data_IF_924946253936
#
_entry.id   IF_924946253936
#
_cell.length_a   1.000
_cell.length_b   1.000
_cell.length_c   1.000
_cell.angle_alpha   90.00
_cell.angle_beta   90.00
_cell.angle_gamma   90.00
#
_symmetry.space_group_name_H-M   'P 1'
#
loop_
_entity.id
_entity.type
_entity.pdbx_description
1 polymer ?
#
# COMPACT_ATOMS: atom_id res chain seq x y z
N UNK A 1 -19.94 77.28 45.18
CA UNK A 1 -19.07 78.10 44.18
C UNK A 1 -19.18 77.10 42.57
N UNK A 2 -19.71 77.53 41.48
CA UNK A 2 -19.70 77.08 40.39
C UNK A 2 -18.86 77.67 39.37
N UNK A 3 -17.82 76.24 39.08
CA UNK A 3 -16.95 77.01 37.57
C UNK A 3 -16.73 75.81 36.59
N UNK A 4 -17.60 76.40 35.71
CA UNK A 4 -17.74 75.63 34.49
C UNK A 4 -16.44 75.58 33.77
N UNK A 5 -16.66 74.52 32.51
CA UNK A 5 -16.85 74.83 30.91
C UNK A 5 -15.82 72.89 30.57
N UNK A 6 -16.18 72.38 29.99
CA UNK A 6 -17.07 72.19 28.63
C UNK A 6 -16.22 71.84 27.55
N UNK A 7 -15.74 70.81 27.08
CA UNK A 7 -15.91 70.04 25.77
C UNK A 7 -16.17 69.40 25.43
N UNK A 8 -17.68 69.00 24.26
CA UNK A 8 -17.96 67.99 24.01
C UNK A 8 -17.10 66.93 22.67
N UNK A 9 -17.02 65.57 22.77
CA UNK A 9 -16.84 65.72 20.95
C UNK A 9 -17.41 64.06 21.29
N UNK A 10 -18.16 63.09 21.47
CA UNK A 10 -19.28 62.57 20.20
C UNK A 10 -18.54 61.48 19.25
N UNK A 11 -18.31 61.01 19.69
CA UNK A 11 -18.48 59.58 18.70
C UNK A 11 -19.15 57.93 19.38
N UNK A 12 -20.23 57.75 18.92
CA UNK A 12 -20.65 56.42 19.02
C UNK A 12 -19.87 55.49 18.03
N UNK A 13 -20.02 53.72 18.40
CA UNK A 13 -20.25 53.45 17.78
C UNK A 13 -20.56 51.74 18.53
N UNK A 14 -21.81 51.39 18.44
CA UNK A 14 -22.10 50.01 18.89
C UNK A 14 -21.48 48.67 18.39
N UNK A 15 -20.52 48.06 18.81
CA UNK A 15 -20.65 47.06 18.50
C UNK A 15 -21.16 45.70 19.76
N UNK A 16 -22.65 46.13 19.64
CA UNK A 16 -23.10 44.30 19.78
C UNK A 16 -22.59 43.47 18.31
N UNK A 17 -22.08 42.17 19.12
CA UNK A 17 -21.70 41.07 18.07
C UNK A 17 -21.22 40.01 19.14
N UNK A 18 -22.59 39.31 19.43
CA UNK A 18 -22.68 37.56 19.37
C UNK A 18 -21.76 37.13 18.32
N UNK A 19 -20.70 36.59 18.39
CA UNK A 19 -19.77 36.30 18.09
C UNK A 19 -20.16 34.57 18.89
N UNK A 20 -21.19 34.02 18.02
CA UNK A 20 -21.06 32.83 18.01
C UNK A 20 -20.71 31.97 17.54
N UNK A 21 -19.29 31.78 18.24
CA UNK A 21 -17.45 30.77 17.37
C UNK A 21 -18.59 29.45 17.29
N UNK A 22 -19.29 28.98 16.06
CA UNK A 22 -19.72 28.02 15.59
C UNK A 22 -18.19 27.02 15.51
N UNK A 23 -18.58 26.41 16.30
CA UNK A 23 -17.34 25.40 16.57
C UNK A 23 -17.49 24.30 15.49
N UNK A 24 -16.85 24.71 14.49
CA UNK A 24 -17.14 23.78 13.26
C UNK A 24 -16.18 22.21 14.01
N UNK A 25 -17.14 21.20 13.90
CA UNK A 25 -17.01 20.13 14.44
C UNK A 25 -15.71 19.39 14.25
N UNK A 26 -14.46 19.48 14.51
CA UNK A 26 -12.97 19.20 13.73
C UNK A 26 -13.51 17.17 13.56
N UNK A 27 -13.70 17.06 11.94
CA UNK A 27 -14.11 16.05 11.45
C UNK A 27 -13.07 14.56 11.89
N UNK A 28 -12.97 14.18 12.88
CA UNK A 28 -12.36 13.29 13.53
C UNK A 28 -12.39 12.15 12.47
N UNK A 29 -10.93 12.34 11.71
CA UNK A 29 -11.07 12.06 10.36
C UNK A 29 -10.26 10.47 10.68
N UNK A 30 -11.41 9.61 11.10
CA UNK A 30 -11.33 7.87 11.87
C UNK A 30 -9.78 7.32 10.98
N UNK A 31 -9.33 6.63 10.92
CA UNK A 31 -7.95 6.30 10.31
C UNK A 31 -8.82 5.04 8.98
N UNK A 32 -8.38 5.45 7.63
CA UNK A 32 -9.41 5.08 6.69
C UNK A 32 -8.84 3.45 6.19
N UNK A 33 -9.58 2.89 7.43
CA UNK A 33 -9.11 1.25 7.05
C UNK A 33 -9.29 0.60 5.47
N UNK A 34 -8.75 -0.05 5.36
CA UNK A 34 -9.24 -1.05 4.13
C UNK A 34 -10.54 -1.42 4.21
N UNK A 35 -11.21 -1.38 3.26
CA UNK A 35 -13.05 -1.54 3.55
C UNK A 35 -13.11 -3.58 2.86
N UNK A 36 -12.16 -3.66 2.20
CA UNK A 36 -12.26 -4.84 1.73
C UNK A 36 -11.20 -6.27 2.53
N UNK A 37 -12.13 -7.72 2.65
CA UNK A 37 -11.17 -8.33 3.15
C UNK A 37 -10.59 -9.30 1.81
N UNK A 38 -9.77 -10.16 2.21
CA UNK A 38 -8.94 -10.96 0.81
C UNK A 38 -8.36 -12.32 1.94
N UNK A 39 -9.19 -13.58 1.59
CA UNK A 39 -8.73 -14.31 2.04
C UNK A 39 -8.58 -15.66 1.07
N UNK A 40 -7.09 -16.19 1.69
CA UNK A 40 -6.33 -17.09 0.34
C UNK A 40 -7.42 -18.16 0.12
N UNK A 41 -7.47 -18.34 -0.81
CA UNK A 41 -7.82 -20.04 -1.16
C UNK A 41 -6.73 -21.20 -1.01
N UNK A 42 -7.56 -21.77 -0.28
CA UNK A 42 -6.01 -22.68 -0.10
C UNK A 42 -5.96 -24.02 -0.91
N UNK A 43 -6.63 -24.26 -1.79
CA UNK A 43 -6.47 -24.90 -3.29
C UNK A 43 -4.92 -24.98 -3.85
N UNK A 44 -3.76 -25.60 -3.28
CA UNK A 44 -2.73 -25.76 -3.96
C UNK A 44 -2.62 -26.24 -5.33
N UNK A 45 -2.70 -25.34 -6.10
CA UNK A 45 -2.31 -26.43 -7.39
C UNK A 45 -0.98 -25.91 -7.89
N UNK A 46 0.56 -26.83 -7.26
CA UNK A 46 2.12 -26.08 -7.85
C UNK A 46 2.41 -27.05 -8.75
N UNK A 47 2.38 -26.87 -10.16
CA UNK A 47 3.00 -27.64 -11.15
C UNK A 47 4.13 -27.42 -11.89
N UNK A 48 4.85 -26.13 -11.09
CA UNK A 48 6.16 -25.73 -11.54
C UNK A 48 6.76 -25.19 -10.46
N UNK A 49 8.24 -25.78 -9.96
CA UNK A 49 8.93 -24.87 -8.81
C UNK A 49 9.68 -23.78 -8.80
N UNK A 50 9.59 -23.51 -10.13
CA UNK A 50 9.67 -21.40 -10.51
C UNK A 50 8.71 -21.02 -10.67
N UNK A 51 7.49 -21.20 -9.93
CA UNK A 51 6.56 -20.37 -10.27
C UNK A 51 5.38 -20.78 -8.93
N UNK A 52 5.14 -19.65 -8.25
CA UNK A 52 3.75 -19.59 -7.10
C UNK A 52 2.93 -18.64 -7.13
N UNK A 53 2.03 -18.86 -7.07
CA UNK A 53 0.73 -18.30 -7.52
C UNK A 53 -0.70 -18.81 -6.16
N UNK A 54 -1.20 -17.53 -5.87
CA UNK A 54 -2.18 -17.95 -4.99
C UNK A 54 -3.63 -17.18 -5.21
N UNK A 55 -4.47 -17.30 -5.20
CA UNK A 55 -5.63 -16.76 -5.18
C UNK A 55 -6.58 -16.50 -3.82
N UNK A 56 -7.29 -14.82 -4.41
CA UNK A 56 -7.75 -14.77 -3.05
C UNK A 56 -9.17 -14.29 -3.39
N UNK A 57 -10.35 -14.73 -2.46
CA UNK A 57 -11.41 -14.36 -2.03
C UNK A 57 -11.90 -13.31 -1.56
N UNK A 58 -12.19 -12.54 -2.25
CA UNK A 58 -12.53 -10.72 -2.14
C UNK A 58 -13.83 -10.56 -1.30
N UNK A 59 -13.78 -10.12 -0.50
CA UNK A 59 -15.37 -10.03 0.40
C UNK A 59 -15.59 -8.08 0.58
N UNK A 60 -16.64 -7.64 0.70
CA UNK A 60 -17.21 -6.51 0.94
C UNK A 60 -17.41 -5.15 -0.58
N UNK A 61 -17.32 -4.38 0.24
CA UNK A 61 -17.89 -3.08 -0.66
C UNK A 61 -16.81 -2.00 -0.34
N UNK A 62 -16.01 -1.14 -1.43
CA UNK A 62 -15.62 -0.41 -1.52
C UNK A 62 -16.33 1.05 -2.06
N UNK A 63 -16.24 2.30 -1.22
CA UNK A 63 -17.19 3.19 -1.80
C UNK A 63 -16.01 4.38 -2.55
N UNK A 64 -14.65 4.25 -2.50
CA UNK A 64 -13.28 4.94 -2.86
C UNK A 64 -12.50 3.78 -3.69
N UNK A 65 -11.76 4.31 -4.28
CA UNK A 65 -10.96 3.59 -5.76
C UNK A 65 -9.57 3.20 -4.67
N UNK A 66 -9.57 1.72 -4.81
CA UNK A 66 -8.40 1.27 -3.94
C UNK A 66 -7.00 1.22 -4.94
N UNK A 67 -5.90 1.15 -4.32
CA UNK A 67 -4.61 0.58 -5.39
C UNK A 67 -3.83 -0.46 -5.27
N UNK A 68 -3.87 -1.35 -6.12
CA UNK A 68 -3.03 -2.65 -5.87
C UNK A 68 -1.85 -2.18 -6.55
N UNK A 69 -0.66 -2.07 -5.88
CA UNK A 69 0.50 -1.51 -6.43
C UNK A 69 1.82 -2.59 -6.47
N UNK A 70 2.34 -3.05 -7.54
CA UNK A 70 3.77 -3.65 -7.15
C UNK A 70 4.97 -2.59 -7.19
N UNK A 71 5.74 -2.62 -6.01
CA UNK A 71 6.85 -2.11 -5.65
C UNK A 71 7.50 -2.57 -5.34
N UNK A 72 8.77 -2.25 -6.08
CA UNK A 72 10.53 -2.87 -5.74
C UNK A 72 11.36 -1.62 -5.39
N UNK A 73 12.29 -2.46 -3.95
CA UNK A 73 12.76 -1.76 -2.83
C UNK A 73 13.98 -2.28 -2.95
N UNK A 74 15.31 -1.29 -3.07
CA UNK A 74 16.63 -1.42 -3.19
C UNK A 74 17.33 -1.20 -1.60
N UNK A 75 18.36 -1.49 -1.43
CA UNK A 75 19.16 -1.09 -0.22
C UNK A 75 19.75 0.21 -0.26
N UNK A 76 19.50 1.12 -1.84
CA UNK A 76 19.94 2.45 -1.64
C UNK A 76 18.67 3.53 -1.30
N UNK A 77 17.58 2.58 -0.64
CA UNK A 77 16.27 3.47 -0.08
C UNK A 77 15.57 3.91 -1.81
N UNK A 78 16.06 3.38 -3.03
CA UNK A 78 15.27 3.55 -4.38
C UNK A 78 14.03 2.60 -4.11
N UNK A 79 13.02 3.04 -5.13
CA UNK A 79 11.71 2.75 -5.29
C UNK A 79 11.59 2.91 -6.23
N UNK A 80 11.66 1.43 -7.06
CA UNK A 80 10.44 1.02 -8.64
C UNK A 80 9.31 0.70 -8.61
N UNK A 81 8.20 1.60 -9.07
CA UNK A 81 7.01 1.04 -8.90
C UNK A 81 6.80 0.33 -10.60
N UNK A 82 6.49 -0.97 -10.51
CA UNK A 82 6.22 -1.98 -11.65
C UNK A 82 4.88 -1.43 -12.09
N UNK A 83 3.88 -1.19 -11.30
CA UNK A 83 2.22 -1.07 -11.50
C UNK A 83 1.92 -0.46 -9.93
N UNK A 84 0.88 0.43 -11.17
CA UNK A 84 -0.27 0.79 -10.21
C UNK A 84 -1.68 0.41 -10.67
N UNK A 85 -2.67 -0.64 -10.26
CA UNK A 85 -4.08 -0.53 -10.67
C UNK A 85 -5.22 0.11 -9.80
N UNK A 86 -5.16 0.42 -10.07
CA UNK A 86 -6.78 1.46 -9.56
C UNK A 86 -7.70 0.68 -9.52
N UNK A 87 -7.90 0.24 -8.65
CA UNK A 87 -9.98 -1.06 -8.22
C UNK A 87 -11.04 0.46 -8.21
N UNK A 88 -11.79 0.20 -8.36
CA UNK A 88 -12.84 0.85 -8.98
C UNK A 88 -14.12 0.72 -7.46
N UNK A 89 -14.35 1.66 -7.41
CA UNK A 89 -15.78 1.52 -6.11
C UNK A 89 -16.58 0.47 -6.62
N UNK A 90 -16.83 -0.22 -5.67
CA UNK A 90 -17.80 -1.07 -6.26
C UNK A 90 -18.31 -2.29 -5.03
N UNK A 91 -19.23 -3.43 -5.49
CA UNK A 91 -19.41 -4.61 -4.81
C UNK A 91 -17.94 -5.55 -5.10
N UNK A 92 -17.67 -6.34 -4.14
CA UNK A 92 -16.40 -7.47 -4.61
C UNK A 92 -16.69 -8.98 -3.99
N UNK A 93 -18.04 -8.56 -3.43
CA UNK A 93 -18.09 -10.24 -2.71
C UNK A 93 -18.13 -11.67 -3.75
N UNK A 94 -17.12 -12.26 -3.25
CA UNK A 94 -17.24 -13.54 -4.25
C UNK A 94 -16.02 -13.22 -5.67
N UNK A 95 -15.09 -12.06 -5.57
CA UNK A 95 -14.42 -11.80 -7.09
C UNK A 95 -13.30 -12.31 -6.39
N UNK A 96 -12.48 -12.77 -7.07
CA UNK A 96 -10.60 -13.26 -7.14
C UNK A 96 -9.64 -12.32 -7.39
N UNK A 97 -8.56 -12.09 -7.07
CA UNK A 97 -7.32 -11.87 -7.14
C UNK A 97 -6.60 -12.79 -7.02
N UNK A 98 -5.90 -13.22 -8.51
CA UNK A 98 -4.74 -14.20 -8.32
C UNK A 98 -3.46 -13.17 -8.25
N UNK A 99 -2.92 -13.56 -7.50
CA UNK A 99 -0.99 -12.51 -7.30
C UNK A 99 -0.60 -13.94 -7.58
N UNK A 100 1.12 -13.69 -8.29
CA UNK A 100 1.86 -14.65 -8.40
C UNK A 100 3.31 -14.28 -8.87
N UNK A 101 4.09 -15.09 -8.22
CA UNK A 101 5.62 -14.51 -8.74
C UNK A 101 6.20 -15.62 -9.90
N UNK A 102 7.34 -15.70 -10.39
CA UNK A 102 8.11 -16.75 -11.36
C UNK A 102 9.79 -16.39 -11.33
N UNK A 103 10.58 -16.77 -10.99
CA UNK A 103 12.03 -16.84 -10.66
C UNK A 103 12.14 -17.68 -11.03
N UNK A 104 13.57 -17.75 -11.95
CA UNK A 104 14.19 -18.60 -12.92
C UNK A 104 15.61 -17.92 -12.91
N UNK A 105 16.14 -17.95 -11.87
CA UNK A 105 17.41 -17.63 -11.33
C UNK A 105 18.83 -17.79 -12.27
N UNK A 106 18.75 -19.05 -13.34
CA UNK A 106 19.74 -19.88 -14.41
C UNK A 106 19.46 -18.83 -15.48
N UNK A 107 17.98 -18.54 -15.80
CA UNK A 107 18.37 -17.78 -16.87
C UNK A 107 18.25 -16.06 -16.41
N UNK A 108 18.08 -15.72 -15.53
CA UNK A 108 17.79 -14.75 -14.67
C UNK A 108 17.00 -14.18 -15.28
N UNK A 109 15.93 -14.54 -14.98
CA UNK A 109 14.55 -13.91 -15.30
C UNK A 109 13.55 -13.84 -14.12
N UNK A 110 12.85 -13.05 -14.25
CA UNK A 110 12.08 -12.88 -12.88
C UNK A 110 10.83 -12.26 -13.69
N UNK A 111 8.90 -12.91 -13.28
CA UNK A 111 8.05 -11.89 -13.23
C UNK A 111 6.94 -12.12 -12.34
N UNK A 112 6.29 -10.89 -11.97
CA UNK A 112 5.10 -10.95 -11.16
C UNK A 112 3.95 -11.07 -12.37
N UNK A 113 2.46 -10.79 -11.50
CA UNK A 113 1.02 -10.63 -11.78
C UNK A 113 0.13 -10.80 -11.15
N UNK A 114 -0.49 -10.22 -11.73
CA UNK A 114 -1.78 -10.24 -10.97
C UNK A 114 -2.68 -10.35 -12.16
N UNK A 115 -3.82 -11.07 -11.26
CA UNK A 115 -4.95 -11.38 -12.43
C UNK A 115 -6.21 -11.14 -11.58
N UNK A 116 -7.03 -10.15 -11.89
CA UNK A 116 -8.56 -9.61 -11.03
C UNK A 116 -9.41 -9.61 -12.09
N UNK A 117 -10.75 -10.70 -11.58
CA UNK A 117 -11.47 -10.97 -11.86
C UNK A 117 -11.60 -11.65 -13.60
N UNK A 118 -10.54 -12.16 -13.79
CA UNK A 118 -9.90 -12.60 -15.47
C UNK A 118 -9.52 -12.17 -16.09
N UNK A 119 -8.83 -10.12 -15.71
CA UNK A 119 -8.28 -9.64 -16.39
C UNK A 119 -6.82 -9.80 -15.80
N UNK A 120 -6.09 -10.41 -16.41
CA UNK A 120 -4.22 -10.69 -15.97
C UNK A 120 -3.38 -9.72 -16.88
N UNK A 121 -2.45 -9.14 -15.96
CA UNK A 121 -1.72 -8.33 -16.09
C UNK A 121 -0.43 -9.10 -15.74
N UNK A 122 1.07 -9.46 -16.74
CA UNK A 122 2.14 -9.70 -16.33
C UNK A 122 3.64 -8.64 -16.57
N UNK A 123 4.20 -8.42 -15.52
CA UNK A 123 5.63 -8.07 -16.02
C UNK A 123 6.63 -9.15 -15.69
N UNK A 124 7.43 -8.83 -16.31
CA UNK A 124 9.04 -9.59 -16.43
C UNK A 124 10.39 -8.48 -16.80
N UNK A 125 11.27 -8.79 -16.42
CA UNK A 125 12.44 -8.47 -16.62
C UNK A 125 13.31 -9.67 -16.53
N UNK A 126 14.52 -9.59 -17.47
CA UNK A 126 15.38 -10.45 -17.36
C UNK A 126 16.99 -9.46 -17.32
N UNK A 127 17.08 -9.71 -16.85
CA UNK A 127 19.10 -9.39 -16.50
C UNK A 127 19.95 -10.52 -15.72
N UNK A 128 21.21 -10.51 -16.15
CA UNK A 128 22.57 -11.11 -15.43
C UNK A 128 22.63 -10.93 -14.51
N UNK A 129 22.29 -9.80 -13.55
CA UNK A 129 22.21 -9.51 -12.31
C UNK A 129 21.57 -10.91 -11.53
N UNK A 130 20.38 -10.85 -12.41
CA UNK A 130 19.35 -11.66 -11.89
C UNK A 130 20.33 -13.44 -11.22
N UNK A 131 21.07 -13.56 -11.79
CA UNK A 131 21.86 -15.10 -12.06
C UNK A 131 22.53 -14.81 -10.57
N UNK A 132 22.67 -13.55 -9.94
CA UNK A 132 23.90 -13.62 -8.90
C UNK A 132 23.02 -13.86 -7.72
N UNK A 133 21.51 -14.25 -7.92
CA UNK A 133 20.43 -14.31 -7.02
C UNK A 133 20.93 -15.68 -5.80
N UNK A 134 21.68 -15.60 -4.83
CA UNK A 134 21.70 -17.01 -3.90
C UNK A 134 20.67 -17.29 -2.82
N UNK A 135 19.88 -16.32 -3.03
CA UNK A 135 18.68 -16.65 -1.86
C UNK A 135 17.11 -15.98 -2.44
N UNK A 136 16.36 -16.73 -3.01
CA UNK A 136 15.18 -16.23 -3.16
C UNK A 136 13.54 -16.99 -2.80
N UNK A 137 12.92 -16.02 -1.88
CA UNK A 137 11.82 -16.62 -1.36
C UNK A 137 10.24 -15.76 -1.41
N UNK A 138 9.24 -16.35 -1.61
CA UNK A 138 7.97 -15.63 -1.94
C UNK A 138 6.75 -15.52 -1.12
N UNK A 139 6.26 -15.12 -0.49
CA UNK A 139 5.36 -15.28 0.78
C UNK A 139 3.78 -14.71 0.64
N UNK A 140 2.69 -15.23 1.24
CA UNK A 140 1.34 -14.49 0.26
C UNK A 140 1.03 -14.26 1.98
N UNK A 141 0.01 -13.50 1.85
CA UNK A 141 -0.62 -12.76 3.00
C UNK A 141 -1.92 -14.19 3.33
N UNK A 142 -2.09 -14.55 4.36
CA UNK A 142 -2.98 -15.98 4.05
C UNK A 142 -4.49 -14.80 4.55
N UNK A 143 -4.82 -13.61 4.43
CA UNK A 143 -5.79 -12.77 5.29
C UNK A 143 -5.42 -11.73 5.31
N UNK A 144 -6.39 -10.49 4.83
CA UNK A 144 -6.48 -9.17 4.91
C UNK A 144 -6.59 -8.59 6.79
N UNK A 145 -5.77 -7.77 7.43
CA UNK A 145 -5.92 -7.33 8.88
C UNK A 145 -7.10 -5.86 8.28
N UNK A 146 -8.28 -6.16 9.04
CA UNK A 146 -8.97 -4.97 9.42
C UNK A 146 -8.64 -3.54 9.66
N UNK A 147 -7.44 -3.40 10.21
CA UNK A 147 -7.26 -1.90 10.70
C UNK A 147 -5.90 -1.33 10.16
N UNK A 148 -5.67 -1.37 9.35
CA UNK A 148 -4.99 -0.99 7.91
C UNK A 148 -5.46 0.03 6.77
N UNK A 149 -4.87 1.31 6.33
CA UNK A 149 -5.13 1.71 4.94
C UNK A 149 -4.05 1.16 4.27
N UNK A 150 -3.37 0.35 4.73
CA UNK A 150 -2.38 -0.39 3.54
C UNK A 150 -1.89 -1.78 4.09
N UNK A 151 -1.90 -2.89 3.15
CA UNK A 151 -1.33 -4.02 3.14
C UNK A 151 -0.79 -4.46 2.44
N UNK A 152 0.17 -5.60 3.05
CA UNK A 152 1.13 -6.51 1.80
C UNK A 152 0.46 -7.62 1.80
N UNK A 153 0.05 -8.12 0.16
CA UNK A 153 -0.34 -9.24 -0.35
C UNK A 153 0.64 -10.28 -0.29
N UNK A 154 1.48 -9.86 -1.23
CA UNK A 154 2.62 -10.70 -1.50
C UNK A 154 4.14 -9.77 -1.41
N UNK A 155 4.85 -10.87 -0.54
CA UNK A 155 5.97 -10.37 -0.58
C UNK A 155 7.60 -11.25 -1.25
N UNK A 156 7.97 -10.65 -2.22
CA UNK A 156 9.17 -11.48 -2.53
C UNK A 156 10.35 -10.84 -1.87
N UNK A 157 11.27 -11.55 -1.33
CA UNK A 157 12.59 -11.48 -1.34
C UNK A 157 13.73 -12.10 -1.85
N UNK A 158 14.39 -11.37 -2.46
CA UNK A 158 15.81 -11.85 -2.86
C UNK A 158 17.38 -11.30 -2.50
N UNK A 159 17.95 -12.21 -2.41
CA UNK A 159 19.49 -11.47 -1.72
C UNK A 159 20.55 -12.11 -2.55
N UNK A 160 21.72 -12.05 -2.81
CA UNK A 160 23.15 -12.34 -3.17
C UNK A 160 24.08 -12.95 -2.56
N UNK A 161 23.49 -12.79 -1.32
CA UNK A 161 23.88 -13.42 -0.14
C UNK A 161 22.90 -14.72 0.16
N UNK A 162 23.55 -15.95 0.94
CA UNK A 162 23.14 -16.78 1.58
C UNK A 162 21.92 -16.67 1.98
N UNK A 163 21.33 -15.50 2.68
CA UNK A 163 20.27 -15.20 3.93
C UNK A 163 20.15 -13.44 3.55
N UNK A 164 19.06 -13.63 4.28
CA UNK A 164 18.10 -12.16 3.80
C UNK A 164 17.99 -11.26 5.41
N UNK A 165 18.25 -10.70 5.90
CA UNK A 165 17.34 -9.36 6.40
C UNK A 165 15.80 -10.08 6.99
N UNK A 166 15.10 -10.74 7.74
CA UNK A 166 14.22 -11.04 7.69
C UNK A 166 12.78 -10.08 8.06
N UNK A 167 12.65 -9.64 6.72
CA UNK A 167 11.44 -8.57 6.46
C UNK A 167 10.15 -9.74 6.40
N UNK A 168 9.24 -9.30 7.36
CA UNK A 168 8.34 -10.08 7.90
C UNK A 168 7.12 -9.29 7.46
N UNK A 169 6.57 -9.99 6.70
CA UNK A 169 4.71 -9.03 5.75
C UNK A 169 3.94 -8.29 7.02
N UNK A 170 3.96 -9.09 8.31
CA UNK A 170 2.82 -8.37 9.91
C UNK A 170 3.79 -7.50 10.17
N UNK A 171 5.14 -7.16 9.46
CA UNK A 171 5.44 -5.81 9.83
C UNK A 171 5.95 -4.82 9.28
N UNK A 172 5.65 -4.97 7.68
CA UNK A 172 5.04 -3.84 6.81
C UNK A 172 3.92 -3.61 7.05
N UNK A 173 3.83 -2.70 7.84
CA UNK A 173 2.36 -1.58 7.73
C UNK A 173 2.84 -0.37 6.70
N UNK A 174 3.85 0.15 6.10
CA UNK A 174 3.74 1.19 5.10
C UNK A 174 4.89 0.03 4.34
N UNK A 175 5.62 1.45 3.55
CA UNK A 175 6.71 1.14 2.39
C UNK A 175 8.06 1.53 3.02
N UNK A 176 7.95 2.67 3.96
CA UNK A 176 9.12 3.13 4.63
C UNK A 176 9.27 1.84 5.98
N UNK A 177 8.68 1.15 6.08
CA UNK A 177 9.03 0.16 7.18
C UNK A 177 10.08 -1.40 6.63
N UNK A 178 10.51 -1.52 5.36
CA UNK A 178 11.29 -2.20 4.75
C UNK A 178 12.68 -1.53 5.17
N UNK A 179 13.18 -2.99 5.65
CA UNK A 179 14.91 -2.81 5.83
C UNK A 179 15.83 -3.68 4.95
N UNK A 180 16.60 -3.01 4.47
CA UNK A 180 17.41 -3.93 3.39
C UNK A 180 18.76 -3.93 3.25
N UNK A 181 19.81 -4.99 3.27
CA UNK A 181 21.21 -4.85 3.10
C UNK A 181 21.88 -4.75 1.87
N UNK A 182 22.56 -4.48 1.68
CA UNK A 182 23.62 -4.70 0.63
C UNK A 182 23.75 -5.91 -0.37
N UNK A 183 22.73 -5.78 -1.92
CA UNK A 183 22.76 -7.15 -2.23
C UNK A 183 21.22 -7.34 -1.81
N UNK A 184 20.89 -6.97 -0.94
CA UNK A 184 19.35 -7.42 -0.67
C UNK A 184 18.40 -6.40 -1.67
N UNK A 185 17.39 -7.53 -2.49
CA UNK A 185 15.70 -6.44 -3.16
C UNK A 185 14.55 -7.52 -2.60
N UNK A 186 13.78 -6.43 -2.59
CA UNK A 186 12.04 -6.60 -2.04
C UNK A 186 11.30 -6.31 -3.29
N UNK A 187 10.45 -7.46 -3.71
CA UNK A 187 9.15 -6.92 -4.50
C UNK A 187 8.12 -6.87 -3.40
N UNK A 188 7.38 -6.09 -3.57
CA UNK A 188 6.07 -5.98 -2.18
C UNK A 188 4.68 -5.62 -3.55
N UNK A 189 3.42 -7.19 -3.59
CA UNK A 189 2.33 -6.28 -4.05
C UNK A 189 1.61 -5.79 -2.86
N UNK A 190 1.13 -4.65 -3.07
CA UNK A 190 0.41 -3.98 -1.81
C UNK A 190 -0.84 -3.12 -2.47
N UNK A 191 -2.22 -3.61 -1.45
CA UNK A 191 -3.06 -2.89 -1.48
C UNK A 191 -3.57 -2.18 -0.64
N UNK A 192 -4.03 -0.67 -1.10
CA UNK A 192 -4.01 0.48 -0.42
C UNK A 192 -5.07 1.27 -0.86
N UNK A 193 -5.89 2.39 0.30
CA UNK A 193 -6.56 3.29 -0.20
C UNK A 193 -6.14 5.13 -0.54
N UNK A 194 -4.68 4.97 -0.09
CA UNK A 194 -4.17 5.98 -1.03
C UNK A 194 -2.87 5.62 -2.45
N UNK A 195 -2.65 6.37 -3.18
CA UNK A 195 -1.53 5.85 -4.23
C UNK A 195 -0.25 5.89 -3.18
N UNK A 196 0.77 4.69 -3.84
CA UNK A 196 2.39 4.75 -3.66
C UNK A 196 2.57 5.93 -4.55
N UNK A 197 3.05 6.67 -3.60
CA UNK A 197 4.06 7.31 -4.17
C UNK A 197 5.34 7.63 -4.44
N UNK A 198 6.19 7.59 -5.82
CA UNK A 198 7.33 7.79 -5.32
C UNK A 198 8.13 8.45 -4.90
N UNK A 199 9.08 7.78 -3.43
CA UNK A 199 9.45 8.94 -2.63
C UNK A 199 11.44 8.89 -3.27
N UNK A 200 11.17 9.94 -3.91
CA UNK A 200 12.40 10.25 -4.51
C UNK A 200 13.32 10.67 -3.42
#
# INVERSE_FOLDING_TARGET
MLKQMLVCSLSALLLAGCSSEEAVPKKVVKPMELPLTLKMDESKEHTNPNKTEFTYTISGQSNQPLYLTGTEYFHSGEQKIWFTKVIQPGQYEGKKLKLGEQFDTTKGYRSFLYDLDGTMQKWSEQSDELKDFLYSGVSFREKTLLRSDYQVLMLEQSSIHQSMRGNQMDQLDAPQDVKLSKGERIFIISLSTKPVRDIL
#
